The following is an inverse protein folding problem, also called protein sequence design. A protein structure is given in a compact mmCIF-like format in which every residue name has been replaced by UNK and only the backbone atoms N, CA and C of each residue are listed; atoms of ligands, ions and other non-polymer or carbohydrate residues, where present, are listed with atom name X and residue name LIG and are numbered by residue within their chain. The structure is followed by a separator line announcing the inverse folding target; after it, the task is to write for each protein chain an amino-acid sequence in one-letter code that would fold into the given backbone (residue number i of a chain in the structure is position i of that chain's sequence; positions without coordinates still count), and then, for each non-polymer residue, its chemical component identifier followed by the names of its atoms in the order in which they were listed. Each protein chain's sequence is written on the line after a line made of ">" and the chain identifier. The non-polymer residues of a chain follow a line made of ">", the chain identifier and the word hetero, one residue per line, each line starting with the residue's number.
data_IF_078740626251
#
_entry.id   IF_078740626251
#
_cell.length_a   1.000
_cell.length_b   1.000
_cell.length_c   1.000
_cell.angle_alpha   90.00
_cell.angle_beta   90.00
_cell.angle_gamma   90.00
#
_symmetry.space_group_name_H-M   'P 1'
#
loop_
_entity.id
_entity.type
_entity.pdbx_description
1 polymer ?
#
# COMPACT_ATOMS: atom_id res chain seq x y z
N UNK A 1 36.91 3.16 -3.84
CA UNK A 1 36.71 4.96 -3.52
C UNK A 1 36.12 4.94 -5.32
N UNK A 2 35.98 4.14 -6.22
CA UNK A 2 34.94 4.72 -7.63
C UNK A 2 33.43 3.74 -7.49
N UNK A 3 32.54 4.19 -6.94
CA UNK A 3 31.06 3.82 -7.96
C UNK A 3 30.65 4.50 -7.88
N UNK A 4 29.88 4.76 -8.94
CA UNK A 4 28.66 6.21 -9.22
C UNK A 4 28.70 6.48 -11.15
N UNK A 5 28.26 5.48 -11.61
CA UNK A 5 27.58 5.31 -13.14
C UNK A 5 26.25 4.37 -12.87
N UNK A 6 24.95 5.46 -12.99
CA UNK A 6 24.53 5.60 -14.74
C UNK A 6 24.18 6.89 -14.94
N UNK A 7 24.30 7.45 -16.53
CA UNK A 7 23.55 8.82 -16.72
C UNK A 7 22.81 8.74 -17.27
N UNK A 8 21.77 10.25 -16.80
CA UNK A 8 21.30 10.72 -17.55
C UNK A 8 21.01 12.52 -17.20
N UNK A 9 21.96 13.21 -17.73
CA UNK A 9 22.17 14.50 -18.02
C UNK A 9 23.09 14.58 -16.17
N UNK A 10 23.86 14.05 -16.24
CA UNK A 10 25.05 14.75 -15.36
C UNK A 10 25.82 15.33 -16.43
N UNK A 11 26.23 16.72 -16.54
CA UNK A 11 26.71 17.13 -17.99
C UNK A 11 27.72 17.60 -16.89
N UNK A 12 29.24 17.21 -17.12
CA UNK A 12 30.46 17.23 -16.57
C UNK A 12 31.55 16.46 -15.24
N UNK A 13 32.22 15.64 -16.35
CA UNK A 13 33.68 15.24 -15.68
C UNK A 13 33.42 13.52 -15.64
N UNK A 14 34.64 12.81 -15.66
CA UNK A 14 34.53 11.40 -15.67
C UNK A 14 35.02 10.76 -14.10
N UNK A 15 34.35 12.00 -13.31
CA UNK A 15 34.40 11.61 -11.64
C UNK A 15 33.57 12.53 -10.90
N UNK A 16 32.59 11.16 -10.15
CA UNK A 16 31.16 11.83 -9.05
C UNK A 16 32.15 12.16 -7.82
N UNK A 17 32.15 13.28 -7.03
CA UNK A 17 32.91 13.43 -5.86
C UNK A 17 31.87 13.14 -4.42
N UNK A 18 31.65 12.67 -3.45
CA UNK A 18 30.71 12.97 -2.44
C UNK A 18 30.27 14.88 -2.64
N UNK A 19 28.53 14.25 -2.52
CA UNK A 19 28.01 15.72 -2.59
C UNK A 19 27.78 16.34 -3.51
N UNK A 20 27.91 15.30 -5.10
CA UNK A 20 27.93 15.76 -6.47
C UNK A 20 26.37 15.58 -6.71
N UNK A 21 25.72 16.53 -6.97
CA UNK A 21 24.12 16.29 -7.62
C UNK A 21 23.92 16.35 -9.43
N UNK A 22 23.25 15.37 -9.76
CA UNK A 22 22.98 14.96 -10.52
C UNK A 22 21.35 14.70 -10.72
N UNK A 23 20.59 15.95 -12.21
CA UNK A 23 19.62 16.25 -12.43
C UNK A 23 19.22 14.88 -12.88
N UNK A 24 17.83 14.48 -12.49
CA UNK A 24 16.85 13.47 -13.16
C UNK A 24 15.35 13.97 -13.38
N UNK A 25 15.14 13.30 -14.79
CA UNK A 25 13.57 13.65 -15.00
C UNK A 25 12.88 12.53 -15.07
N UNK A 26 11.65 12.38 -14.46
CA UNK A 26 10.95 11.54 -14.33
C UNK A 26 10.02 11.18 -15.58
N UNK A 27 10.15 9.67 -16.38
CA UNK A 27 9.14 9.14 -17.88
C UNK A 27 7.87 10.06 -17.51
N UNK A 28 7.40 10.60 -18.61
CA UNK A 28 5.94 10.66 -18.90
C UNK A 28 5.36 9.76 -18.14
N UNK A 29 3.99 10.56 -17.46
CA UNK A 29 3.25 9.50 -16.60
C UNK A 29 3.69 9.19 -15.25
N UNK A 30 5.08 9.98 -15.35
CA UNK A 30 5.64 9.71 -13.55
C UNK A 30 6.03 11.21 -13.09
N UNK A 31 5.72 11.17 -11.85
CA UNK A 31 6.34 12.65 -10.88
C UNK A 31 7.37 12.03 -9.84
N UNK A 32 7.65 12.99 -9.18
CA UNK A 32 8.72 12.88 -7.92
C UNK A 32 7.97 12.62 -6.51
N UNK A 33 8.46 11.37 -6.15
CA UNK A 33 7.95 10.87 -4.92
C UNK A 33 7.24 12.15 -3.69
N UNK A 34 6.38 12.23 -3.38
CA UNK A 34 6.20 13.69 -2.41
C UNK A 34 5.71 14.87 -2.68
N UNK A 35 5.89 14.81 -3.94
CA UNK A 35 5.47 16.14 -4.56
C UNK A 35 4.55 16.18 -5.72
N UNK A 36 3.71 17.34 -5.65
CA UNK A 36 2.97 17.33 -6.82
C UNK A 36 2.81 16.89 -8.59
N UNK A 37 1.99 16.02 -9.06
CA UNK A 37 2.34 15.30 -10.38
C UNK A 37 3.07 16.42 -11.23
N UNK A 38 3.00 17.41 -11.54
CA UNK A 38 3.96 18.13 -12.54
C UNK A 38 5.18 18.53 -12.53
N UNK A 39 5.48 17.79 -10.74
CA UNK A 39 7.16 18.24 -10.50
C UNK A 39 7.72 16.31 -10.88
N UNK A 40 8.54 17.16 -12.35
CA UNK A 40 9.35 15.88 -12.87
C UNK A 40 10.66 15.61 -12.51
N UNK A 41 11.19 17.14 -12.48
CA UNK A 41 12.76 17.39 -12.19
C UNK A 41 12.91 16.92 -10.94
N UNK A 42 14.21 16.43 -10.52
CA UNK A 42 14.62 16.15 -9.34
C UNK A 42 16.12 16.02 -9.42
N UNK A 43 16.90 16.15 -8.06
CA UNK A 43 18.25 15.59 -8.01
C UNK A 43 18.48 14.56 -7.12
N UNK A 44 19.49 13.75 -7.62
CA UNK A 44 19.91 12.79 -6.64
C UNK A 44 21.45 13.33 -6.14
N UNK A 45 21.86 12.95 -5.13
CA UNK A 45 23.37 13.12 -4.40
C UNK A 45 23.80 12.07 -3.93
N UNK A 46 25.51 12.32 -4.46
CA UNK A 46 26.19 11.47 -3.83
C UNK A 46 26.52 11.02 -2.29
N UNK A 47 26.17 10.31 -1.55
CA UNK A 47 26.64 10.40 -0.50
C UNK A 47 27.64 9.67 0.26
N UNK A 48 28.25 9.65 1.34
CA UNK A 48 29.80 9.04 1.65
C UNK A 48 29.71 8.11 1.66
N UNK A 49 28.59 6.88 1.47
CA UNK A 49 29.02 5.80 1.40
C UNK A 49 29.22 5.17 -0.10
N UNK A 50 28.82 6.33 -0.79
CA UNK A 50 28.66 6.09 -2.51
C UNK A 50 27.73 5.42 -2.85
N UNK A 51 26.81 5.54 -2.51
CA UNK A 51 24.88 5.55 -3.09
C UNK A 51 24.62 6.75 -3.38
N UNK A 52 23.45 6.51 -4.33
CA UNK A 52 22.79 7.65 -4.75
C UNK A 52 21.55 7.84 -3.86
N UNK A 53 21.28 9.38 -3.08
CA UNK A 53 20.28 8.97 -1.87
C UNK A 53 19.70 10.75 -2.81
N UNK A 54 18.25 10.39 -2.57
CA UNK A 54 17.07 11.33 -3.07
C UNK A 54 15.55 10.64 -3.40
N UNK A 55 14.91 11.51 -3.88
CA UNK A 55 13.33 11.44 -4.21
C UNK A 55 13.44 10.02 -5.21
N UNK A 56 12.35 9.48 -4.98
CA UNK A 56 12.14 8.74 -6.44
C UNK A 56 11.27 8.92 -7.48
N UNK A 57 10.79 8.10 -8.52
CA UNK A 57 10.10 8.77 -9.42
C UNK A 57 8.66 7.71 -8.97
N UNK A 58 7.00 8.29 -8.68
CA UNK A 58 6.06 7.28 -9.08
C UNK A 58 5.31 7.01 -9.89
N UNK A 59 4.73 6.50 -10.06
CA UNK A 59 3.25 6.51 -11.54
C UNK A 59 2.50 7.91 -10.79
N UNK A 60 1.76 8.45 -11.59
CA UNK A 60 0.82 9.46 -11.65
C UNK A 60 -0.36 8.28 -11.77
N UNK A 61 -1.34 8.55 -10.71
CA UNK A 61 -2.27 7.97 -10.75
C UNK A 61 -3.50 8.56 -10.17
N UNK A 62 -5.06 8.58 -11.30
CA UNK A 62 -5.91 9.18 -10.61
C UNK A 62 -6.53 9.23 -9.32
N UNK A 63 -7.18 9.83 -8.68
CA UNK A 63 -7.96 9.24 -7.61
C UNK A 63 -9.04 8.28 -7.44
N UNK A 64 -8.75 7.17 -6.32
CA UNK A 64 -9.66 5.76 -6.83
C UNK A 64 -11.52 6.20 -6.48
N UNK A 65 -11.96 5.45 -7.23
CA UNK A 65 -12.83 5.91 -7.44
C UNK A 65 -13.70 5.42 -6.34
N UNK A 66 -15.41 5.94 -5.51
CA UNK A 66 -15.72 5.90 -4.26
C UNK A 66 -16.13 4.18 -4.09
N UNK A 67 -16.00 3.77 -2.98
CA UNK A 67 -16.19 2.39 -2.36
C UNK A 67 -17.19 1.99 -2.83
N UNK A 68 -18.38 2.86 -3.07
CA UNK A 68 -19.74 2.29 -3.48
C UNK A 68 -19.71 1.57 -5.64
N UNK A 69 -18.24 2.60 -5.90
CA UNK A 69 -18.34 1.27 -7.32
C UNK A 69 -17.38 0.07 -7.49
N UNK A 70 -16.68 -0.04 -6.74
CA UNK A 70 -15.75 -1.39 -6.71
C UNK A 70 -16.36 -2.87 -6.70
N UNK A 71 -16.28 -3.33 -7.83
CA UNK A 71 -17.12 -4.28 -8.57
C UNK A 71 -17.65 -3.81 -10.02
N UNK A 72 -17.39 -2.82 -9.69
CA UNK A 72 -18.59 -2.18 -11.01
C UNK A 72 -17.96 -1.87 -12.35
N UNK A 73 -15.98 -1.76 -12.06
CA UNK A 73 -15.67 -1.21 -13.39
C UNK A 73 -14.22 -2.16 -13.56
N UNK A 74 -14.10 -2.11 -14.54
CA UNK A 74 -12.81 -2.75 -15.02
C UNK A 74 -11.63 -1.75 -15.48
N UNK A 75 -10.53 -1.59 -15.23
CA UNK A 75 -9.20 -0.70 -15.64
C UNK A 75 -8.75 -2.04 -16.40
N UNK A 76 -8.19 -0.64 -17.48
CA UNK A 76 -7.04 -1.51 -18.14
C UNK A 76 -5.17 -1.63 -17.57
N UNK A 77 -4.95 -0.60 -16.81
CA UNK A 77 -3.80 -0.53 -15.84
C UNK A 77 -4.06 0.45 -14.42
N UNK A 78 -4.85 -0.38 -14.03
CA UNK A 78 -5.23 -0.36 -12.46
C UNK A 78 -5.92 1.63 -12.55
N UNK A 79 -5.54 2.58 -11.97
CA UNK A 79 -5.81 3.80 -11.88
C UNK A 79 -4.99 4.99 -12.26
N UNK A 80 -3.39 4.29 -12.85
CA UNK A 80 -2.43 4.67 -13.59
C UNK A 80 -3.19 5.65 -15.20
N UNK A 81 -2.20 7.07 -14.95
CA UNK A 81 -2.40 7.80 -15.85
C UNK A 81 -2.16 6.79 -17.25
N UNK A 82 -3.11 7.31 -18.18
CA UNK A 82 -3.19 6.25 -19.47
C UNK A 82 -4.71 5.34 -19.41
N UNK A 83 -4.80 4.91 -17.98
CA UNK A 83 -5.96 4.15 -17.67
C UNK A 83 -7.28 3.94 -18.89
N UNK A 84 -7.77 3.06 -18.59
CA UNK A 84 -9.13 3.21 -19.17
C UNK A 84 -9.95 2.45 -18.47
N UNK A 85 -11.14 2.88 -17.85
CA UNK A 85 -12.35 2.38 -16.83
C UNK A 85 -13.08 1.84 -17.34
N UNK A 86 -13.32 1.11 -17.19
CA UNK A 86 -15.03 0.93 -17.86
C UNK A 86 -15.84 0.26 -16.83
N UNK A 87 -16.96 1.57 -16.21
CA UNK A 87 -17.96 1.48 -15.75
C UNK A 87 -19.06 1.02 -16.54
N UNK A 88 -19.41 -0.02 -15.70
CA UNK A 88 -21.28 -0.61 -15.63
C UNK A 88 -22.20 -0.27 -14.27
N UNK A 89 -23.33 0.16 -14.34
CA UNK A 89 -24.23 0.79 -13.05
C UNK A 89 -25.26 -0.85 -13.41
N UNK A 90 -25.25 -1.04 -12.18
CA UNK A 90 -26.97 -2.59 -12.36
C UNK A 90 -27.70 -1.80 -12.35
N UNK A 91 -28.29 -2.68 -12.86
CA UNK A 91 -29.87 -2.43 -13.80
C UNK A 91 -29.73 -1.54 -15.57
N UNK A 92 -28.71 -1.27 -15.33
CA UNK A 92 -28.03 -0.58 -16.88
C UNK A 92 -27.36 -1.67 -18.02
N UNK A 93 -27.87 -0.93 -19.44
CA UNK A 93 -27.09 -1.66 -20.21
C UNK A 93 -25.83 -0.91 -21.07
N UNK A 94 -25.98 0.46 -20.30
CA UNK A 94 -24.55 1.02 -20.69
C UNK A 94 -23.75 1.55 -19.87
N UNK A 95 -22.54 1.25 -20.47
CA UNK A 95 -21.31 1.34 -20.19
C UNK A 95 -20.28 2.80 -20.19
N UNK A 96 -19.77 3.02 -19.30
CA UNK A 96 -19.13 4.21 -18.78
C UNK A 96 -17.81 4.25 -18.88
N UNK A 97 -17.17 5.26 -19.56
CA UNK A 97 -15.52 4.92 -19.79
C UNK A 97 -14.89 6.18 -19.03
N UNK A 98 -14.38 5.49 -18.15
CA UNK A 98 -13.33 6.71 -17.67
C UNK A 98 -11.72 6.59 -18.01
N UNK A 99 -11.54 7.51 -18.47
CA UNK A 99 -9.99 7.96 -18.82
C UNK A 99 -9.01 8.82 -17.63
N UNK A 100 -8.30 8.22 -16.97
CA UNK A 100 -7.13 8.69 -16.40
C UNK A 100 -6.14 9.59 -16.66
N UNK A 101 -6.06 10.75 -16.83
CA UNK A 101 -5.34 12.12 -17.45
C UNK A 101 -4.17 11.67 -17.40
N UNK A 102 -3.12 12.51 -17.86
CA UNK A 102 -1.55 12.27 -17.64
C UNK A 102 -1.39 13.17 -16.36
N UNK A 103 -2.21 14.18 -16.09
CA UNK A 103 -2.09 14.93 -15.10
C UNK A 103 -2.64 14.14 -13.72
N UNK A 104 -3.05 13.03 -13.82
CA UNK A 104 -3.86 12.56 -13.22
C UNK A 104 -4.68 12.65 -12.54
N UNK A 105 -5.86 13.54 -13.22
CA UNK A 105 -7.52 13.55 -13.27
C UNK A 105 -8.17 13.21 -14.03
N UNK A 106 -9.47 12.53 -13.64
CA UNK A 106 -10.72 11.68 -14.47
C UNK A 106 -10.84 12.77 -15.51
N UNK A 107 -10.91 12.05 -16.94
CA UNK A 107 -11.58 12.99 -17.94
C UNK A 107 -12.72 13.57 -17.67
N UNK A 108 -13.67 12.75 -16.93
CA UNK A 108 -14.90 12.82 -16.59
C UNK A 108 -15.85 12.33 -15.13
N UNK A 109 -16.65 12.90 -14.58
CA UNK A 109 -17.12 12.22 -12.99
C UNK A 109 -17.57 10.79 -13.30
N UNK A 110 -17.31 9.98 -12.29
CA UNK A 110 -18.55 8.97 -12.86
C UNK A 110 -19.71 8.92 -12.85
N UNK A 111 -20.17 7.76 -13.61
CA UNK A 111 -21.75 7.86 -13.60
C UNK A 111 -22.72 7.96 -12.16
N UNK A 112 -23.98 8.64 -11.99
CA UNK A 112 -24.69 8.29 -10.85
C UNK A 112 -25.70 6.89 -10.95
N UNK A 113 -24.97 5.85 -10.38
CA UNK A 113 -25.97 4.79 -10.35
C UNK A 113 -26.92 4.58 -9.22
N UNK A 114 -27.91 4.06 -9.44
CA UNK A 114 -29.21 3.60 -8.90
C UNK A 114 -28.93 2.71 -7.87
N UNK A 115 -29.34 2.17 -6.50
CA UNK A 115 -28.68 1.19 -5.83
C UNK A 115 -30.42 0.83 -4.81
N UNK A 116 -31.28 0.96 -5.19
CA UNK A 116 -32.40 1.23 -4.26
C UNK A 116 -32.83 -0.60 -4.00
N UNK A 117 -32.85 -1.66 -4.59
CA UNK A 117 -33.12 -2.80 -4.14
C UNK A 117 -31.73 -3.73 -4.16
N UNK A 118 -30.66 -3.05 -4.22
CA UNK A 118 -29.13 -4.08 -3.82
C UNK A 118 -28.70 -3.81 -2.27
N UNK A 119 -28.43 -5.02 -1.81
CA UNK A 119 -28.23 -4.82 -0.21
C UNK A 119 -26.85 -6.45 -0.35
N UNK A 120 -26.63 -5.59 0.82
CA UNK A 120 -25.29 -6.37 1.09
C UNK A 120 -25.76 -7.81 1.95
N UNK A 121 -25.48 -8.93 1.68
CA UNK A 121 -25.60 -9.79 3.09
C UNK A 121 -25.26 -9.56 4.16
N UNK A 122 -25.39 -10.42 5.01
CA UNK A 122 -25.06 -10.48 6.63
C UNK A 122 -23.76 -10.73 6.63
N UNK A 123 -22.51 -9.94 6.78
CA UNK A 123 -20.96 -10.34 7.25
C UNK A 123 -21.32 -11.45 7.96
N UNK A 124 -20.09 -12.78 6.90
CA UNK A 124 -19.73 -14.15 7.94
C UNK A 124 -18.88 -13.88 8.46
N UNK A 125 -18.98 -13.96 9.91
CA UNK A 125 -17.81 -14.67 10.71
C UNK A 125 -17.07 -16.03 10.66
N UNK A 126 -16.37 -15.89 10.08
CA UNK A 126 -16.08 -17.48 9.63
C UNK A 126 -14.58 -17.63 10.88
N UNK A 127 -14.02 -17.12 11.41
CA UNK A 127 -13.23 -17.27 12.49
C UNK A 127 -13.75 -17.35 13.73
N UNK A 128 -14.71 -16.99 13.79
CA UNK A 128 -15.07 -16.65 15.20
C UNK A 128 -15.31 -15.75 15.77
N UNK A 129 -13.70 -14.81 15.84
CA UNK A 129 -13.24 -14.31 16.79
C UNK A 129 -13.30 -12.67 15.60
N UNK A 130 -13.61 -12.50 14.68
CA UNK A 130 -14.29 -11.40 13.87
C UNK A 130 -15.56 -10.58 14.58
N UNK A 131 -16.07 -9.06 15.11
CA UNK A 131 -17.14 -9.23 15.16
C UNK A 131 -17.14 -7.82 14.13
N UNK A 132 -18.35 -7.91 13.57
CA UNK A 132 -18.94 -7.06 12.08
C UNK A 132 -19.45 -5.69 13.02
N UNK A 133 -19.90 -4.66 13.15
CA UNK A 133 -20.63 -3.35 13.57
C UNK A 133 -21.12 -2.65 12.61
N UNK A 134 -22.30 -3.27 11.72
CA UNK A 134 -22.51 -2.26 10.65
C UNK A 134 -23.45 -1.64 10.55
N UNK A 135 -23.84 -0.17 10.25
CA UNK A 135 -24.70 0.82 10.54
C UNK A 135 -25.89 0.53 9.75
N UNK A 136 -25.86 -0.38 8.40
CA UNK A 136 -26.55 -0.96 7.45
C UNK A 136 -26.37 -1.83 6.66
N UNK A 137 -27.17 -2.20 5.89
CA UNK A 137 -26.88 -3.33 4.56
C UNK A 137 -27.17 -3.04 3.49
N UNK A 138 -27.46 -1.52 3.10
CA UNK A 138 -27.93 -0.95 1.90
C UNK A 138 -26.18 -0.17 1.30
N UNK A 139 -26.24 -0.49 0.36
CA UNK A 139 -25.04 -0.14 -0.66
C UNK A 139 -24.59 1.78 -0.54
N UNK A 140 -23.24 1.51 -0.03
CA UNK A 140 -22.36 3.23 0.43
C UNK A 140 -22.50 2.72 1.90
N UNK A 141 -23.15 1.74 2.65
CA UNK A 141 -23.37 1.50 3.99
C UNK A 141 -21.87 0.98 4.66
N UNK A 142 -20.94 1.48 5.91
CA UNK A 142 -19.70 1.30 6.35
C UNK A 142 -20.10 -0.04 7.51
N UNK A 143 -19.20 -0.76 7.86
CA UNK A 143 -19.04 -2.09 8.70
C UNK A 143 -17.47 -1.54 9.57
N UNK A 144 -17.65 -1.53 10.68
CA UNK A 144 -16.25 -1.43 11.42
C UNK A 144 -16.05 -2.74 12.14
N UNK A 145 -14.87 -2.98 11.61
CA UNK A 145 -14.10 -4.71 12.19
C UNK A 145 -13.54 -4.50 13.47
N UNK A 146 -13.62 -5.36 14.48
CA UNK A 146 -13.14 -5.73 15.27
C UNK A 146 -12.29 -7.05 15.50
N UNK A 147 -11.81 -6.84 16.50
CA UNK A 147 -11.43 -8.76 16.87
C UNK A 147 -11.71 -9.08 17.87
N UNK A 148 -12.44 -10.15 18.67
CA UNK A 148 -12.69 -10.61 20.61
C UNK A 148 -11.80 -9.88 21.44
N UNK A 149 -10.12 -10.18 20.91
CA UNK A 149 -9.22 -9.71 21.92
C UNK A 149 -8.44 -8.07 21.48
N UNK A 150 -8.06 -7.97 22.66
CA UNK A 150 -8.25 -6.26 22.66
C UNK A 150 -6.72 -5.65 21.89
N UNK A 151 -5.47 -6.91 22.05
CA UNK A 151 -4.09 -6.88 21.52
C UNK A 151 -4.22 -7.29 20.33
N UNK A 152 -5.06 -7.39 19.58
CA UNK A 152 -5.57 -7.79 18.16
C UNK A 152 -6.15 -6.79 17.40
N UNK A 153 -5.47 -7.48 16.02
CA UNK A 153 -6.23 -5.77 14.96
C UNK A 153 -6.57 -7.18 13.91
N UNK A 154 -7.61 -6.08 13.06
CA UNK A 154 -8.17 -6.82 11.69
C UNK A 154 -6.82 -6.40 11.13
N UNK A 155 -6.83 -7.70 9.77
CA UNK A 155 -5.58 -7.31 9.05
C UNK A 155 -6.48 -8.12 7.38
N UNK A 156 -5.95 -7.52 6.61
CA UNK A 156 -6.60 -7.96 5.00
C UNK A 156 -5.39 -8.96 4.55
N UNK A 157 -5.85 -10.24 4.05
CA UNK A 157 -5.33 -11.24 3.65
C UNK A 157 -5.64 -11.33 1.82
N UNK A 158 -4.42 -10.73 1.26
CA UNK A 158 -4.78 -10.61 -0.19
C UNK A 158 -3.23 -11.33 -1.02
N UNK A 159 -3.29 -12.29 -1.93
CA UNK A 159 -2.31 -12.94 -2.80
C UNK A 159 -1.37 -14.18 -1.52
N UNK A 160 -2.04 -14.71 -0.56
CA UNK A 160 -1.16 -14.84 1.03
C UNK A 160 -0.14 -13.83 1.70
N UNK A 161 -0.53 -12.32 0.83
CA UNK A 161 0.49 -11.37 2.09
C UNK A 161 -0.91 -10.62 3.07
N UNK A 162 -0.16 -10.40 4.30
CA UNK A 162 -0.74 -9.84 5.12
C UNK A 162 -0.74 -8.11 5.21
N UNK A 163 -1.93 -7.68 4.62
CA UNK A 163 -1.12 -5.92 4.65
C UNK A 163 -2.45 -5.22 5.79
N UNK A 164 -1.80 -4.25 6.44
CA UNK A 164 -2.38 -3.46 7.79
C UNK A 164 -4.01 -2.85 7.28
N UNK A 165 -5.25 -3.64 7.51
CA UNK A 165 -6.26 -2.99 7.68
C UNK A 165 -6.54 -1.53 7.78
N UNK A 166 -6.62 -0.83 6.49
CA UNK A 166 -6.86 1.00 7.34
C UNK A 166 -7.84 1.61 7.20
N UNK A 167 -8.79 0.78 6.34
CA UNK A 167 -10.29 1.48 5.79
C UNK A 167 -11.39 0.48 6.22
N UNK A 168 -12.46 1.22 6.10
CA UNK A 168 -13.82 0.34 6.81
C UNK A 168 -14.12 -0.47 5.57
N UNK A 169 -15.04 -1.44 5.69
CA UNK A 169 -15.36 -2.47 5.06
C UNK A 169 -16.41 -1.74 4.58
N UNK A 170 -16.93 -1.65 3.05
CA UNK A 170 -18.16 -0.83 2.66
C UNK A 170 -18.98 -1.68 1.76
N UNK A 171 -20.67 -1.42 1.67
CA UNK A 171 -21.41 -2.29 1.01
C UNK A 171 -21.28 -1.79 -0.59
N UNK A 172 -20.49 -2.38 -1.48
CA UNK A 172 -20.46 -2.13 -2.99
C UNK A 172 -21.94 -1.84 -3.50
N UNK A 173 -21.73 -1.08 -4.82
CA UNK A 173 -22.72 -1.44 -5.71
C UNK A 173 -22.89 -2.78 -6.60
N UNK A 174 -22.06 -3.51 -6.53
CA UNK A 174 -22.17 -5.05 -6.92
C UNK A 174 -22.76 -6.00 -5.71
N UNK A 175 -23.46 -5.22 -4.58
CA UNK A 175 -23.90 -5.85 -3.50
C UNK A 175 -23.46 -6.91 -2.88
N UNK A 176 -22.12 -6.76 -2.78
CA UNK A 176 -21.06 -7.16 -1.66
C UNK A 176 -19.96 -6.25 -1.12
N UNK A 177 -19.81 -6.87 0.36
CA UNK A 177 -19.05 -6.11 1.10
C UNK A 177 -17.68 -6.41 0.32
N UNK A 178 -16.84 -4.87 0.51
CA UNK A 178 -15.67 -5.00 0.01
C UNK A 178 -14.59 -3.96 1.44
N UNK A 179 -13.55 -4.07 1.19
CA UNK A 179 -12.79 -5.65 0.96
C UNK A 179 -13.68 -6.92 1.46
N UNK A 180 -13.58 -7.77 0.81
CA UNK A 180 -13.95 -9.52 1.07
C UNK A 180 -13.77 -9.77 2.17
N UNK A 181 -15.49 -9.85 3.38
CA UNK A 181 -15.11 -10.35 5.00
C UNK A 181 -14.38 -11.59 5.06
N UNK A 182 -14.44 -12.63 4.19
CA UNK A 182 -14.31 -13.79 4.20
C UNK A 182 -12.41 -14.04 4.21
N UNK A 183 -11.71 -12.67 3.53
CA UNK A 183 -10.37 -12.47 3.59
C UNK A 183 -9.90 -11.36 4.46
N UNK A 184 -10.54 -11.07 5.73
CA UNK A 184 -10.42 -10.56 7.25
C UNK A 184 -9.53 -11.53 8.10
N UNK A 185 -8.92 -11.71 8.82
CA UNK A 185 -7.75 -12.20 10.13
C UNK A 185 -7.92 -11.38 10.99
N UNK A 186 -7.96 -11.76 12.06
CA UNK A 186 -7.12 -11.29 13.52
C UNK A 186 -5.68 -11.54 13.90
N UNK A 187 -4.83 -10.55 13.59
CA UNK A 187 -3.30 -11.14 13.89
C UNK A 187 -2.98 -9.88 15.38
N UNK A 188 -1.89 -10.33 16.11
CA UNK A 188 -1.25 -9.32 17.05
C UNK A 188 -1.23 -7.73 16.63
N UNK A 189 -1.79 -6.68 17.29
CA UNK A 189 -1.25 -5.62 16.98
C UNK A 189 -0.22 -5.13 16.58
N UNK A 190 0.32 -4.59 15.67
CA UNK A 190 1.85 -3.58 15.69
C UNK A 190 1.74 -2.77 16.75
N UNK A 191 2.78 -2.80 17.60
CA UNK A 191 3.24 -1.56 18.48
C UNK A 191 4.07 -0.50 17.41
N UNK A 192 3.44 0.87 17.27
CA UNK A 192 4.24 2.00 16.59
C UNK A 192 5.21 2.15 16.83
N UNK A 193 5.45 2.17 18.42
CA UNK A 193 6.82 3.12 19.03
C UNK A 193 8.03 1.70 18.96
N UNK A 194 7.85 0.84 18.88
CA UNK A 194 9.32 -0.56 18.74
C UNK A 194 9.31 -0.73 17.32
N UNK A 195 8.46 -0.46 16.41
CA UNK A 195 8.90 -0.62 14.87
C UNK A 195 10.11 0.11 14.50
N UNK A 196 11.28 -0.90 14.23
CA UNK A 196 12.57 0.08 13.55
C UNK A 196 13.29 0.55 14.61
N UNK A 197 13.27 0.21 15.85
CA UNK A 197 14.25 0.58 17.06
C UNK A 197 15.29 0.03 17.05
N UNK A 198 15.55 -1.47 16.88
CA UNK A 198 16.92 -1.67 16.55
C UNK A 198 16.83 -2.87 17.64
N UNK A 199 15.50 -3.30 17.82
CA UNK A 199 15.41 -4.57 19.01
C UNK A 199 14.72 -5.17 17.76
N UNK A 200 14.61 -6.61 17.93
CA UNK A 200 13.60 -7.22 17.09
C UNK A 200 12.44 -7.68 18.18
N UNK A 201 11.23 -7.42 18.33
CA UNK A 201 10.13 -7.66 18.83
C UNK A 201 9.65 -8.62 18.19
N UNK A 202 9.38 -9.81 18.59
CA UNK A 202 8.28 -10.71 17.99
C UNK A 202 7.05 -10.60 17.70
N UNK A 203 6.25 -9.48 18.14
CA UNK A 203 4.65 -8.68 18.24
C UNK A 203 4.83 -8.24 17.04
N UNK A 204 6.18 -7.23 16.59
CA UNK A 204 6.11 -7.08 15.58
C UNK A 204 6.83 -7.08 14.46
N UNK A 205 7.85 -8.57 14.17
CA UNK A 205 7.98 -9.10 13.37
C UNK A 205 6.49 -9.85 12.45
N UNK A 206 5.75 -9.19 12.09
CA UNK A 206 4.74 -9.63 11.23
C UNK A 206 4.96 -8.69 9.85
N UNK A 207 4.21 -9.65 8.93
CA UNK A 207 4.13 -8.61 7.64
C UNK A 207 3.45 -7.82 7.51
N UNK A 208 2.39 -7.37 8.25
CA UNK A 208 1.49 -6.16 8.33
C UNK A 208 2.19 -5.58 9.75
N UNK A 209 3.00 -5.63 10.02
CA UNK A 209 3.99 -4.73 11.12
C UNK A 209 5.24 -4.37 10.37
N UNK A 210 5.46 -5.01 8.71
CA UNK A 210 6.34 -4.45 8.03
C UNK A 210 7.75 -5.30 8.77
N UNK A 211 7.39 -6.11 9.10
CA UNK A 211 8.82 -7.44 10.31
C UNK A 211 9.57 -6.51 10.57
N UNK A 212 8.82 -5.48 11.92
CA UNK A 212 9.42 -4.39 12.69
C UNK A 212 10.73 -3.85 12.09
N UNK A 213 10.05 -3.14 10.76
CA UNK A 213 11.11 -2.29 10.66
C UNK A 213 12.57 -2.99 9.55
N UNK A 214 12.49 -4.34 9.90
CA UNK A 214 13.64 -5.04 9.44
C UNK A 214 14.98 -5.32 10.45
N UNK A 215 14.20 -5.44 11.92
CA UNK A 215 15.43 -5.32 13.16
C UNK A 215 15.54 -6.63 13.52
N UNK A 216 14.67 -7.45 12.84
CA UNK A 216 14.68 -9.26 13.12
C UNK A 216 15.53 -9.84 12.29
N UNK A 217 16.23 -8.89 10.97
CA UNK A 217 17.14 -9.16 9.99
C UNK A 217 18.68 -8.98 9.88
N UNK A 218 19.90 -9.63 10.06
CA UNK A 218 21.18 -8.90 10.25
C UNK A 218 21.71 -8.21 9.29
N UNK A 219 21.07 -8.17 8.24
CA UNK A 219 21.25 -7.59 6.86
C UNK A 219 20.65 -6.35 6.97
N UNK A 220 19.51 -5.69 7.55
CA UNK A 220 18.85 -5.03 7.42
C UNK A 220 18.66 -4.21 8.64
N UNK A 221 18.72 -4.65 10.00
CA UNK A 221 19.44 -4.05 11.47
C UNK A 221 20.26 -3.03 11.45
N UNK A 222 20.12 -2.43 12.07
CA UNK A 222 21.66 -1.17 12.55
C UNK A 222 22.55 -1.61 13.07
N UNK A 223 23.78 -2.02 13.35
CA UNK A 223 25.00 -2.60 13.49
C UNK A 223 24.70 -4.46 13.00
N UNK A 224 24.28 -4.45 12.41
CA UNK A 224 24.42 -6.28 11.70
C UNK A 224 23.69 -7.19 13.20
N UNK A 225 23.58 -6.89 14.03
CA UNK A 225 23.63 -7.54 15.14
C UNK A 225 22.19 -7.61 15.78
N UNK A 226 21.25 -8.47 15.69
CA UNK A 226 19.79 -8.79 16.01
C UNK A 226 19.83 -8.80 17.18
N UNK A 227 19.04 -8.34 18.02
CA UNK A 227 18.51 -8.47 19.86
C UNK A 227 17.06 -8.63 19.98
N UNK A 228 17.04 -9.64 20.54
CA UNK A 228 15.74 -10.02 20.29
C UNK A 228 14.44 -9.78 21.69
N UNK A 229 13.83 -9.57 21.76
CA UNK A 229 13.03 -9.11 22.72
C UNK A 229 11.45 -9.99 22.19
N UNK A 230 10.86 -10.60 23.27
CA UNK A 230 11.56 -10.70 24.53
C UNK A 230 13.23 -11.83 24.84
N UNK A 231 14.18 -11.25 25.28
CA UNK A 231 15.46 -12.05 25.40
C UNK A 231 15.59 -13.28 24.90
N UNK A 232 14.38 -13.97 25.27
CA UNK A 232 14.68 -15.33 24.81
C UNK A 232 13.56 -15.71 24.09
N UNK A 233 13.39 -14.98 23.25
CA UNK A 233 11.90 -15.12 22.31
C UNK A 233 12.20 -16.72 21.06
N UNK A 234 11.56 -17.36 21.00
CA UNK A 234 11.48 -18.21 19.97
C UNK A 234 12.11 -18.19 18.52
N UNK A 235 12.77 -19.02 18.04
CA UNK A 235 13.32 -18.16 16.82
C UNK A 235 12.34 -18.43 15.92
N UNK A 236 11.28 -19.01 15.80
CA UNK A 236 10.26 -18.78 14.24
C UNK A 236 9.27 -17.56 14.94
N UNK A 237 9.48 -16.80 15.99
CA UNK A 237 8.85 -15.53 16.14
C UNK A 237 10.00 -14.28 15.86
N UNK A 238 11.32 -14.59 16.12
CA UNK A 238 12.57 -13.03 16.20
C UNK A 238 13.50 -13.83 15.04
N UNK A 239 13.61 -14.81 14.21
CA UNK A 239 14.21 -15.22 12.90
C UNK A 239 13.51 -14.06 11.84
N UNK A 240 14.33 -13.89 10.82
CA UNK A 240 14.35 -12.98 9.77
C UNK A 240 13.56 -13.22 9.07
N UNK A 241 12.23 -12.85 8.79
CA UNK A 241 11.40 -12.97 8.02
C UNK A 241 10.80 -12.20 7.02
N UNK A 242 11.98 -10.78 7.13
CA UNK A 242 12.06 -9.50 5.87
C UNK A 242 12.11 -10.34 5.21
N UNK A 243 11.86 -10.04 3.59
CA UNK A 243 12.03 -10.72 2.31
C UNK A 243 13.30 -9.79 1.81
N UNK A 244 13.26 -8.52 2.65
CA UNK A 244 14.48 -7.39 1.93
C UNK A 244 15.47 -8.15 2.47
N UNK A 245 15.69 -8.37 3.93
CA UNK A 245 17.04 -9.38 4.80
C UNK A 245 17.46 -10.40 4.06
N UNK A 246 17.14 -10.74 3.35
CA UNK A 246 17.45 -12.51 2.81
C UNK A 246 18.60 -11.47 1.53
N UNK A 247 19.92 -12.03 2.30
CA UNK A 247 21.15 -12.58 0.80
C UNK A 247 20.59 -13.86 0.31
#
# INVERSE_FOLDING_TARGET
>A
HRACTVTANCRGSDQHHFGHKCRFHCKTGYHVKGHANKKRAFHLVCSETGAWTGPACTPVACPPLPSVYTGLYTCTDSWYAGSICTLTCPGTHSTTELRCELDGVWNRDPPVCSFSHLSCPEPRNRSGVIHFRCAARSVGSTCNVTCDEPDYEPVFSQDSRQLAFAQDVVCSGAGLWHPNTDSLECRRRCNKEYIGDGWCDASNNQEHCDWDGGDCCASTVAGHVVKSFPPNCPIDECSCKDPRGRQ
#
